data_IF_578655351469
#
_entry.id   IF_578655351469
#
_cell.length_a   1.000
_cell.length_b   1.000
_cell.length_c   1.000
_cell.angle_alpha   90.00
_cell.angle_beta   90.00
_cell.angle_gamma   90.00
#
_symmetry.space_group_name_H-M   'P 1'
#
loop_
_entity.id
_entity.type
_entity.pdbx_description
1 polymer ?
#
# COMPACT_ATOMS: atom_id res chain seq x y z
N UNK A 1 -9.19 35.47 2.74
CA UNK A 1 -8.87 34.25 3.73
C UNK A 1 -9.70 32.94 3.50
N UNK A 2 -9.64 32.13 2.46
CA UNK A 2 -10.47 30.66 2.17
C UNK A 2 -9.55 29.95 2.50
N UNK A 3 -9.91 29.12 3.34
CA UNK A 3 -9.40 27.88 4.55
C UNK A 3 -9.90 26.54 3.11
N UNK A 4 -9.39 26.04 1.96
CA UNK A 4 -9.60 25.02 1.09
C UNK A 4 -9.24 23.99 1.88
N UNK A 5 -10.66 23.32 1.71
CA UNK A 5 -10.65 22.12 2.27
C UNK A 5 -10.57 21.05 0.62
N UNK A 6 -9.64 20.17 1.28
CA UNK A 6 -9.64 18.90 -0.29
C UNK A 6 -9.86 17.95 0.18
N UNK A 7 -10.79 17.60 -0.31
CA UNK A 7 -11.72 16.12 -0.26
C UNK A 7 -10.79 15.30 -1.32
N UNK A 8 -10.48 13.79 -1.07
CA UNK A 8 -9.85 12.89 -2.10
C UNK A 8 -11.01 11.80 -1.61
N UNK A 9 -11.04 11.63 -3.11
CA UNK A 9 -12.47 10.57 -3.06
C UNK A 9 -11.18 9.16 -3.89
N UNK A 10 -10.73 8.26 -2.94
CA UNK A 10 -10.24 7.47 -3.87
C UNK A 10 -11.17 6.13 -4.41
N UNK A 11 -11.28 6.16 -5.29
CA UNK A 11 -12.18 4.79 -6.02
C UNK A 11 -11.16 3.82 -6.23
N UNK A 12 -11.82 2.57 -6.38
CA UNK A 12 -11.07 0.77 -6.41
C UNK A 12 -11.30 1.14 -7.53
N UNK A 13 -10.96 1.10 -8.86
CA UNK A 13 -11.18 0.06 -9.75
C UNK A 13 -10.98 -1.03 -10.28
N UNK A 14 -12.27 -1.79 -10.31
CA UNK A 14 -11.96 -2.92 -10.99
C UNK A 14 -12.43 -3.73 -12.59
N UNK A 15 -11.97 -3.98 -13.21
CA UNK A 15 -12.29 -4.28 -14.26
C UNK A 15 -13.45 -5.69 -14.41
N UNK A 16 -14.51 -5.44 -14.93
CA UNK A 16 -15.09 -6.83 -15.43
C UNK A 16 -16.26 -7.41 -14.00
N UNK A 17 -17.24 -6.77 -13.76
CA UNK A 17 -18.47 -7.25 -13.11
C UNK A 17 -19.54 -6.10 -12.62
N UNK A 18 -21.02 -6.44 -12.56
CA UNK A 18 -21.17 -5.33 -11.98
C UNK A 18 -20.98 -4.42 -10.53
N UNK A 19 -20.71 -3.04 -10.56
CA UNK A 19 -19.95 -1.84 -9.85
C UNK A 19 -21.81 -1.55 -9.65
N UNK A 20 -21.72 -1.98 -7.98
CA UNK A 20 -22.52 -1.18 -7.17
C UNK A 20 -22.18 -0.04 -6.86
N UNK A 21 -22.72 1.46 -7.43
CA UNK A 21 -22.05 2.57 -6.88
C UNK A 21 -22.20 2.89 -5.40
N UNK A 22 -21.43 2.69 -4.87
CA UNK A 22 -21.27 3.04 -3.19
C UNK A 22 -21.69 4.78 -2.88
N UNK A 23 -22.91 5.45 -2.44
CA UNK A 23 -22.95 6.30 -2.63
C UNK A 23 -21.87 7.45 -1.44
N UNK A 24 -21.90 8.42 -1.65
CA UNK A 24 -20.81 9.31 -1.48
C UNK A 24 -21.02 9.44 0.23
N UNK A 25 -20.09 9.11 1.03
CA UNK A 25 -20.32 8.95 2.47
C UNK A 25 -19.86 11.22 2.64
N UNK A 26 -20.94 11.57 3.38
CA UNK A 26 -20.64 12.79 3.82
C UNK A 26 -19.53 12.98 5.01
N UNK A 27 -18.50 13.01 4.79
CA UNK A 27 -17.97 13.07 6.41
C UNK A 27 -18.06 14.33 6.68
N UNK A 28 -19.03 15.13 7.64
CA UNK A 28 -19.01 16.44 8.60
C UNK A 28 -18.47 16.09 10.17
N UNK A 29 -16.76 16.04 9.89
CA UNK A 29 -16.46 16.81 10.94
C UNK A 29 -15.68 17.93 11.32
N UNK A 30 -16.35 18.65 11.90
CA UNK A 30 -15.98 19.79 12.20
C UNK A 30 -14.44 19.84 13.07
N UNK A 31 -13.09 19.83 12.65
CA UNK A 31 -11.93 19.50 13.71
C UNK A 31 -11.47 21.34 13.50
N UNK A 32 -11.53 21.48 14.58
CA UNK A 32 -10.89 22.92 15.01
C UNK A 32 -9.09 23.00 14.98
N UNK A 33 -8.64 23.69 13.90
CA UNK A 33 -7.50 23.88 13.57
C UNK A 33 -7.03 24.64 14.80
N UNK A 34 -5.56 24.22 15.52
CA UNK A 34 -5.17 25.67 16.09
C UNK A 34 -4.59 26.86 14.67
N UNK A 35 -4.54 27.82 15.40
CA UNK A 35 -4.23 29.19 14.58
C UNK A 35 -2.14 29.10 14.22
N UNK A 36 -2.30 29.03 12.81
CA UNK A 36 -0.55 28.90 12.34
C UNK A 36 -0.19 30.33 12.63
N UNK A 37 1.25 30.18 12.55
CA UNK A 37 1.86 31.46 13.15
C UNK A 37 1.65 32.20 11.97
N UNK A 38 1.73 33.66 12.30
CA UNK A 38 1.66 34.79 11.66
C UNK A 38 3.11 34.83 10.82
N UNK A 39 3.38 34.49 9.44
CA UNK A 39 4.50 34.55 8.57
C UNK A 39 4.27 36.06 8.13
N UNK A 40 5.18 37.00 8.64
CA UNK A 40 5.83 38.20 8.14
C UNK A 40 6.38 38.16 6.56
N UNK A 41 5.38 38.27 5.72
CA UNK A 41 6.40 38.53 4.23
C UNK A 41 7.19 39.22 3.94
N UNK A 42 8.79 39.10 4.23
CA UNK A 42 9.97 39.74 3.89
C UNK A 42 10.61 39.04 2.51
N UNK A 43 10.54 40.45 1.30
CA UNK A 43 11.55 40.22 0.21
C UNK A 43 11.91 39.07 -0.15
N UNK A 44 11.64 39.22 -1.77
CA UNK A 44 12.77 38.44 -2.99
C UNK A 44 11.91 36.98 -3.36
N UNK A 45 11.03 37.02 -4.30
CA UNK A 45 10.67 35.82 -4.88
C UNK A 45 11.74 35.83 -5.93
N UNK A 46 13.10 35.00 -5.93
CA UNK A 46 13.50 34.87 -6.74
C UNK A 46 13.26 32.86 -7.50
N UNK A 47 13.21 33.02 -8.54
CA UNK A 47 12.61 31.74 -8.77
C UNK A 47 14.02 30.96 -8.82
N UNK A 48 13.88 30.27 -7.74
CA UNK A 48 14.94 29.07 -7.90
C UNK A 48 14.15 28.06 -7.51
N UNK A 49 13.86 27.13 -8.30
CA UNK A 49 13.46 25.59 -8.73
C UNK A 49 14.29 25.05 -7.78
N UNK A 50 14.09 25.17 -6.38
CA UNK A 50 14.81 24.05 -5.63
C UNK A 50 13.95 22.72 -5.64
N UNK A 51 14.47 21.97 -6.43
CA UNK A 51 13.18 20.40 -6.68
C UNK A 51 13.94 19.69 -4.93
N UNK A 52 13.05 19.89 -4.31
CA UNK A 52 13.12 19.16 -3.07
C UNK A 52 13.05 17.94 -3.45
N UNK A 53 14.59 17.53 -3.31
CA UNK A 53 15.11 15.87 -3.05
C UNK A 53 14.84 15.19 -1.68
N UNK A 54 13.52 16.16 -0.83
CA UNK A 54 13.99 15.29 0.46
C UNK A 54 12.86 14.69 0.32
N UNK A 55 13.19 13.35 1.34
CA UNK A 55 12.47 11.81 1.07
C UNK A 55 11.12 12.26 1.80
N UNK A 56 9.98 11.37 2.08
CA UNK A 56 9.23 11.77 3.06
C UNK A 56 9.51 11.39 4.48
N UNK A 57 9.07 12.26 5.11
CA UNK A 57 8.99 12.09 6.55
C UNK A 57 8.20 11.13 7.05
N UNK A 58 8.85 10.45 8.55
CA UNK A 58 7.56 8.91 8.61
C UNK A 58 6.21 9.43 9.02
N UNK A 59 5.83 10.87 9.56
CA UNK A 59 4.58 10.79 9.27
C UNK A 59 3.81 11.15 7.80
N UNK A 60 4.72 11.05 7.06
CA UNK A 60 3.84 11.19 5.36
C UNK A 60 4.50 9.41 5.16
N UNK A 61 5.50 8.80 5.22
CA UNK A 61 4.80 7.30 5.08
C UNK A 61 3.74 6.72 6.36
N UNK A 62 3.86 7.26 6.90
CA UNK A 62 2.48 6.61 8.70
C UNK A 62 1.07 6.78 7.08
N UNK A 63 0.98 7.91 6.98
CA UNK A 63 -0.26 8.75 6.26
C UNK A 63 -0.24 7.67 4.56
N UNK A 64 1.36 7.43 3.81
CA UNK A 64 0.97 6.82 2.67
C UNK A 64 0.89 5.05 2.91
N UNK A 65 1.16 4.74 4.34
CA UNK A 65 0.68 3.05 4.51
C UNK A 65 -0.64 3.40 4.59
N UNK A 66 -1.36 4.02 5.17
CA UNK A 66 -2.75 3.89 5.98
C UNK A 66 -3.39 3.70 4.51
N UNK A 67 -3.24 5.12 3.59
CA UNK A 67 -3.69 4.93 2.38
C UNK A 67 -3.62 3.39 1.43
N UNK A 68 -2.26 3.05 0.99
CA UNK A 68 -2.48 1.53 0.53
C UNK A 68 -3.13 0.73 1.58
N UNK A 69 -2.68 0.20 2.80
CA UNK A 69 -3.89 -0.27 3.43
C UNK A 69 -5.24 -0.54 2.89
N UNK A 70 -5.93 0.74 3.15
CA UNK A 70 -7.15 0.87 2.47
C UNK A 70 -7.36 0.88 1.32
N UNK A 71 -6.87 0.90 0.66
CA UNK A 71 -7.01 -0.12 -0.82
C UNK A 71 -6.76 -1.03 -1.11
N UNK A 72 -5.92 -1.49 -0.41
CA UNK A 72 -5.69 -3.03 -0.74
C UNK A 72 -6.27 -4.08 -0.14
N UNK A 73 -7.08 -3.33 0.92
CA UNK A 73 -8.18 -4.41 1.74
C UNK A 73 -9.69 -4.56 1.14
N UNK A 74 -9.75 -3.98 0.28
CA UNK A 74 -11.39 -3.58 -0.31
C UNK A 74 -11.56 -2.57 -0.03
N UNK A 75 -11.01 -1.27 0.15
CA UNK A 75 -11.83 -0.20 -0.08
C UNK A 75 -12.43 -0.16 2.01
N UNK A 76 -11.19 -0.35 2.71
CA UNK A 76 -11.26 -0.53 4.54
C UNK A 76 -11.24 0.74 5.01
N UNK A 77 -11.82 1.46 5.54
CA UNK A 77 -11.49 2.85 6.10
C UNK A 77 -10.62 3.40 7.06
N UNK A 78 -10.08 4.40 6.26
CA UNK A 78 -8.65 5.02 6.50
C UNK A 78 -8.56 4.56 7.82
N UNK A 79 -6.96 3.99 8.20
CA UNK A 79 -6.18 3.96 9.50
C UNK A 79 -6.89 2.74 10.39
N UNK A 80 -8.01 1.67 9.86
CA UNK A 80 -8.80 0.79 10.21
C UNK A 80 -8.19 -0.58 8.76
N UNK A 81 -7.16 -1.30 9.20
CA UNK A 81 -6.45 -1.96 8.82
C UNK A 81 -6.84 -3.57 9.08
N UNK A 82 -6.93 -4.25 7.78
CA UNK A 82 -7.14 -5.66 8.14
C UNK A 82 -6.24 -6.76 8.13
N UNK A 83 -4.96 -6.25 9.12
CA UNK A 83 -4.03 -7.35 9.20
C UNK A 83 -4.17 -8.97 8.91
N UNK A 84 -5.06 -9.19 9.52
CA UNK A 84 -5.45 -10.97 9.31
C UNK A 84 -6.16 -10.71 7.84
N UNK A 85 -6.15 -10.44 6.37
CA UNK A 85 -6.53 -10.61 5.35
C UNK A 85 -5.68 -11.70 4.42
N UNK A 86 -6.84 -12.64 3.94
CA UNK A 86 -6.27 -13.82 3.52
C UNK A 86 -6.99 -14.02 2.09
N UNK A 87 -6.27 -14.07 0.77
CA UNK A 87 -7.14 -14.20 -0.47
C UNK A 87 -6.22 -15.90 -0.98
N UNK A 88 -6.92 -16.50 -1.81
CA UNK A 88 -6.77 -17.62 -2.14
C UNK A 88 -6.44 -17.00 -3.38
N UNK A 89 -5.60 -18.00 -3.94
CA UNK A 89 -4.86 -18.04 -5.37
C UNK A 89 -6.05 -17.75 -6.64
N UNK A 90 -6.11 -17.42 -7.80
CA UNK A 90 -6.98 -16.87 -8.81
C UNK A 90 -8.62 -16.42 -8.30
N UNK A 91 -8.29 -15.59 -7.20
CA UNK A 91 -9.78 -15.26 -6.68
C UNK A 91 -9.89 -13.81 -7.63
N UNK A 92 -9.44 -13.11 -7.83
CA UNK A 92 -9.16 -11.45 -8.22
C UNK A 92 -9.03 -11.73 -9.63
N UNK A 93 -7.71 -12.44 -9.93
CA UNK A 93 -7.55 -12.95 -11.32
C UNK A 93 -7.20 -14.20 -11.74
N UNK A 94 -7.29 -14.97 -12.88
CA UNK A 94 -6.40 -16.37 -13.24
C UNK A 94 -5.49 -16.06 -13.69
N UNK A 95 -4.58 -14.80 -13.46
CA UNK A 95 -2.83 -14.87 -13.50
C UNK A 95 -2.19 -14.79 -12.19
N UNK A 96 -3.16 -14.93 -10.89
CA UNK A 96 -2.60 -15.00 -9.48
C UNK A 96 -2.74 -16.47 -9.28
N UNK A 97 -1.21 -17.10 -9.06
CA UNK A 97 -1.06 -17.95 -8.79
C UNK A 97 -1.28 -18.60 -7.84
N UNK A 98 -0.57 -17.65 -6.75
CA UNK A 98 -0.23 -17.53 -5.46
C UNK A 98 -1.14 -17.03 -4.19
N UNK A 99 -1.03 -17.55 -3.28
CA UNK A 99 -1.87 -16.80 -2.38
C UNK A 99 -1.50 -15.44 -2.30
N UNK A 100 -1.94 -14.59 -1.48
CA UNK A 100 -2.10 -12.98 -0.98
C UNK A 100 -2.80 -12.91 0.12
N UNK A 101 -1.86 -12.31 1.21
CA UNK A 101 -2.05 -12.15 2.55
C UNK A 101 -1.96 -10.78 3.08
N UNK A 102 -2.24 -10.62 4.12
CA UNK A 102 -1.97 -9.52 5.37
C UNK A 102 -2.79 -7.97 4.32
N UNK A 103 -2.41 -7.19 5.48
CA UNK A 103 -2.98 -5.71 5.21
C UNK A 103 -2.77 -5.69 4.07
N UNK A 104 -1.19 -5.42 3.38
CA UNK A 104 -0.80 -5.18 2.11
C UNK A 104 -0.66 -5.80 0.49
N UNK A 105 -1.72 -6.49 1.15
CA UNK A 105 -2.03 -7.36 0.19
C UNK A 105 -0.82 -8.28 -0.57
N UNK A 106 0.23 -8.98 0.22
CA UNK A 106 1.43 -9.38 -0.05
C UNK A 106 1.08 -10.71 -1.16
N UNK A 107 1.83 -10.94 -2.29
CA UNK A 107 1.61 -11.83 -2.84
C UNK A 107 2.63 -12.83 -3.21
N UNK A 108 2.50 -13.87 -3.26
CA UNK A 108 3.19 -14.90 -3.77
C UNK A 108 5.16 -15.01 -2.60
N UNK A 109 6.05 -14.78 -3.05
CA UNK A 109 7.03 -14.37 -2.85
C UNK A 109 7.30 -13.17 -1.55
N UNK A 110 6.28 -12.28 -1.78
CA UNK A 110 6.85 -11.06 -0.93
C UNK A 110 5.64 -11.79 0.19
N UNK A 111 4.31 -12.55 0.30
CA UNK A 111 4.19 -12.93 1.17
C UNK A 111 4.70 -14.51 2.26
N UNK A 112 5.91 -14.66 1.67
CA UNK A 112 7.00 -16.01 1.66
C UNK A 112 7.98 -14.97 2.93
N UNK A 113 8.46 -13.82 2.14
CA UNK A 113 9.22 -12.71 2.79
C UNK A 113 8.77 -11.45 4.04
N UNK A 114 7.39 -11.31 4.25
CA UNK A 114 6.56 -11.42 5.11
C UNK A 114 6.66 -12.57 6.57
N UNK A 115 6.41 -13.60 5.80
CA UNK A 115 6.51 -15.05 7.27
C UNK A 115 7.53 -14.90 7.31
N UNK A 116 8.89 -15.13 7.10
CA UNK A 116 9.85 -15.24 7.50
C UNK A 116 10.32 -14.13 8.19
N UNK A 117 9.89 -12.78 8.01
CA UNK A 117 10.28 -12.01 9.10
C UNK A 117 9.17 -11.55 10.10
N UNK A 118 8.42 -12.32 10.33
CA UNK A 118 7.18 -12.18 11.58
C UNK A 118 7.76 -13.61 12.26
N UNK A 119 8.32 -14.64 11.28
CA UNK A 119 9.14 -16.13 12.38
C UNK A 119 10.40 -15.69 13.05
N UNK A 120 11.26 -14.90 12.53
CA UNK A 120 12.63 -14.20 12.73
C UNK A 120 12.11 -13.03 14.05
N UNK A 121 11.15 -12.82 14.25
CA UNK A 121 10.71 -11.40 15.18
C UNK A 121 9.99 -11.43 16.74
N UNK A 122 9.19 -12.81 15.88
CA UNK A 122 8.78 -13.30 17.34
C UNK A 122 9.41 -14.69 17.58
N UNK A 123 10.22 -15.27 17.40
CA UNK A 123 11.02 -16.71 17.47
C UNK A 123 10.18 -17.75 17.60
N UNK A 124 10.75 -18.73 17.20
CA UNK A 124 10.67 -20.56 17.17
C UNK A 124 9.35 -21.10 18.31
N UNK A 125 9.90 -20.80 19.39
CA UNK A 125 9.25 -21.00 20.35
C UNK A 125 7.68 -20.52 20.00
N UNK A 126 8.19 -19.10 20.09
CA UNK A 126 6.14 -18.38 20.01
C UNK A 126 5.23 -18.64 18.74
N UNK A 127 6.30 -18.85 18.02
CA UNK A 127 5.23 -19.35 16.22
C UNK A 127 4.88 -21.02 16.25
N UNK A 128 5.87 -21.41 17.17
CA UNK A 128 5.55 -23.09 17.08
C UNK A 128 4.29 -23.24 18.22
N UNK A 129 4.07 -22.19 18.83
CA UNK A 129 2.60 -22.49 19.91
C UNK A 129 1.07 -22.13 18.81
N UNK A 130 1.91 -22.03 17.52
CA UNK A 130 0.40 -21.07 16.37
C UNK A 130 0.23 -22.30 15.67
N UNK A 131 1.73 -22.55 15.25
CA UNK A 131 1.89 -23.58 14.28
C UNK A 131 2.22 -24.70 14.46
N UNK A 132 1.35 -25.24 15.06
CA UNK A 132 1.20 -26.51 15.68
C UNK A 132 0.78 -28.07 14.82
N UNK A 133 1.24 -29.33 14.89
CA UNK A 133 1.04 -30.13 14.27
C UNK A 133 2.37 -30.27 13.17
N UNK A 134 3.23 -30.51 13.69
CA UNK A 134 4.56 -30.52 12.57
C UNK A 134 4.97 -29.42 11.65
N UNK A 135 4.90 -28.51 12.18
CA UNK A 135 5.22 -26.98 11.89
C UNK A 135 4.73 -27.00 9.94
N UNK A 136 3.76 -27.23 9.72
CA UNK A 136 3.61 -27.03 8.28
C UNK A 136 3.78 -25.71 7.18
N UNK A 137 3.31 -24.87 8.45
CA UNK A 137 3.57 -23.62 7.71
C UNK A 137 4.90 -23.01 7.42
N UNK A 138 5.74 -23.44 8.52
CA UNK A 138 6.95 -23.09 8.76
C UNK A 138 8.07 -24.16 7.58
N UNK A 139 7.49 -24.75 7.68
CA UNK A 139 7.73 -25.97 6.37
C UNK A 139 7.81 -25.73 4.86
N UNK A 140 6.52 -25.57 4.66
CA UNK A 140 6.29 -24.42 3.67
C UNK A 140 6.87 -23.33 3.29
N UNK A 141 7.21 -22.16 3.89
CA UNK A 141 7.56 -20.98 3.88
C UNK A 141 9.00 -21.19 3.81
N UNK A 142 9.71 -22.51 4.09
CA UNK A 142 11.49 -22.77 3.57
C UNK A 142 11.48 -23.52 2.57
N UNK A 143 10.55 -24.50 2.35
CA UNK A 143 10.66 -25.49 1.29
C UNK A 143 9.81 -25.53 -0.25
N UNK A 144 9.00 -24.59 -0.29
CA UNK A 144 7.65 -24.64 -1.45
C UNK A 144 7.82 -23.48 -2.28
N UNK A 145 7.59 -23.11 -3.27
CA UNK A 145 7.66 -22.53 -4.15
C UNK A 145 6.62 -21.43 -4.24
N UNK A 146 6.80 -20.54 -3.44
CA UNK A 146 5.97 -19.46 -3.39
C UNK A 146 5.59 -18.29 -4.45
N UNK A 147 6.15 -18.84 -6.07
CA UNK A 147 5.54 -18.28 -6.85
C UNK A 147 4.18 -18.78 -7.31
N UNK A 148 4.08 -19.94 -7.14
CA UNK A 148 2.54 -21.06 -7.08
C UNK A 148 1.90 -21.49 -5.91
N UNK A 149 2.37 -21.07 -4.37
CA UNK A 149 1.81 -21.80 -3.52
C UNK A 149 0.60 -21.13 -3.13
N UNK A 150 -0.29 -22.61 -3.26
CA UNK A 150 -2.34 -22.40 -3.32
C UNK A 150 -2.48 -22.88 -1.90
N UNK A 151 -3.31 -22.91 -1.11
CA UNK A 151 -4.21 -23.20 -0.01
C UNK A 151 -5.27 -22.43 -0.23
N UNK A 152 -6.45 -23.82 -0.02
CA UNK A 152 -7.98 -22.91 0.50
C UNK A 152 -7.61 -22.25 1.80
N UNK A 153 -8.65 -21.13 1.60
CA UNK A 153 -8.73 -20.48 2.59
C UNK A 153 -9.76 -20.83 3.77
N UNK A 154 -10.23 -22.04 3.81
CA UNK A 154 -10.73 -23.05 4.63
C UNK A 154 -10.04 -23.83 5.63
N UNK A 155 -8.71 -24.11 4.83
CA UNK A 155 -7.32 -24.75 5.22
C UNK A 155 -7.03 -24.45 6.76
N UNK A 156 -6.47 -25.59 7.31
CA UNK A 156 -5.71 -25.33 8.73
C UNK A 156 -4.64 -24.81 8.22
N UNK A 157 -3.75 -24.25 7.16
CA UNK A 157 -2.54 -23.70 6.99
C UNK A 157 -2.80 -22.11 7.10
N UNK A 158 -4.15 -22.03 6.35
CA UNK A 158 -4.30 -20.81 5.98
C UNK A 158 -4.92 -20.02 7.38
N UNK A 159 -5.17 -20.81 8.62
CA UNK A 159 -5.92 -20.37 9.95
C UNK A 159 -5.01 -19.96 10.58
N UNK A 160 -3.74 -20.71 10.27
CA UNK A 160 -2.56 -20.35 10.97
C UNK A 160 -1.78 -19.20 10.52
N UNK A 161 -1.78 -19.06 9.50
CA UNK A 161 -1.00 -17.70 8.74
C UNK A 161 -2.08 -16.79 8.77
N UNK A 162 -3.52 -16.41 9.37
CA UNK A 162 -4.28 -15.41 9.29
C UNK A 162 -4.37 -15.41 11.23
N UNK A 163 -3.59 -16.35 12.15
CA UNK A 163 -3.23 -16.40 13.50
C UNK A 163 -2.05 -15.52 13.07
N UNK A 164 -0.98 -15.92 12.72
CA UNK A 164 0.52 -14.84 12.77
C UNK A 164 0.12 -13.78 12.38
N UNK A 165 -0.34 -13.33 11.73
CA UNK A 165 -0.46 -12.10 10.77
C UNK A 165 -1.10 -11.16 12.06
N UNK A 166 -2.02 -11.66 13.04
CA UNK A 166 -2.78 -10.90 13.76
C UNK A 166 -2.15 -11.24 15.01
N UNK A 167 -0.63 -11.72 15.05
CA UNK A 167 0.13 -11.49 16.69
C UNK A 167 0.32 -10.08 16.44
N UNK A 168 0.95 -9.76 17.83
CA UNK A 168 1.74 -8.29 18.05
C UNK A 168 2.71 -8.17 16.96
N UNK A 169 3.49 -9.25 16.95
CA UNK A 169 4.80 -9.60 15.78
C UNK A 169 4.38 -9.48 14.24
N UNK A 170 3.18 -10.19 14.17
CA UNK A 170 2.81 -10.26 12.36
C UNK A 170 2.28 -8.78 12.27
N UNK A 171 1.75 -8.14 12.92
CA UNK A 171 1.22 -6.40 12.61
C UNK A 171 2.34 -5.81 12.75
N UNK A 172 3.68 -5.70 13.75
CA UNK A 172 4.82 -4.77 13.68
C UNK A 172 5.18 -5.06 12.38
N UNK A 173 5.41 -6.67 12.05
CA UNK A 173 6.33 -6.73 10.50
C UNK A 173 5.63 -6.32 9.41
N UNK A 174 4.12 -6.60 9.12
CA UNK A 174 3.51 -5.68 8.00
C UNK A 174 4.02 -4.66 8.09
N UNK A 175 3.82 -3.70 9.01
CA UNK A 175 4.09 -2.30 9.11
C UNK A 175 5.56 -2.32 8.73
N UNK A 176 6.13 -2.81 9.50
CA UNK A 176 8.12 -2.68 8.81
C UNK A 176 7.89 -2.82 7.49
N UNK A 177 7.42 -4.53 6.73
CA UNK A 177 7.60 -4.23 5.47
C UNK A 177 7.04 -3.51 4.57
N UNK A 178 5.86 -2.61 5.49
CA UNK A 178 5.01 -1.40 4.23
C UNK A 178 6.15 -0.12 3.97
N UNK A 179 6.48 -0.11 5.19
CA UNK A 179 7.29 1.19 5.04
C UNK A 179 8.92 1.08 4.73
N UNK A 180 9.63 -0.30 4.56
CA UNK A 180 10.64 -0.41 3.67
C UNK A 180 9.74 -0.68 2.36
N UNK A 181 9.10 -1.05 1.75
CA UNK A 181 8.53 -0.81 0.17
C UNK A 181 8.34 0.80 0.22
N UNK A 182 7.67 1.31 0.66
CA UNK A 182 7.20 2.81 0.63
C UNK A 182 8.75 3.21 0.14
N UNK A 183 9.48 3.33 1.47
CA UNK A 183 11.17 3.95 0.90
C UNK A 183 11.94 3.40 -0.88
N UNK A 184 11.27 1.85 -1.05
CA UNK A 184 12.11 1.05 -2.54
C UNK A 184 11.59 2.19 -3.20
N UNK A 185 9.86 2.60 -2.91
CA UNK A 185 9.29 2.52 -4.50
C UNK A 185 9.95 4.39 -4.31
N UNK A 186 9.86 5.13 -3.02
CA UNK A 186 9.52 6.67 -3.25
C UNK A 186 10.99 6.63 -4.04
N UNK A 187 12.04 6.02 -3.60
CA UNK A 187 13.34 5.85 -4.64
C UNK A 187 13.38 5.96 -6.19
N UNK A 188 12.79 4.32 -6.46
CA UNK A 188 12.59 4.57 -8.23
C UNK A 188 11.95 5.18 -8.75
N UNK A 189 10.83 5.95 -8.06
CA UNK A 189 9.50 7.32 -8.33
C UNK A 189 10.40 8.74 -9.10
N UNK A 190 11.39 8.78 -7.73
CA UNK A 190 12.26 9.95 -7.55
C UNK A 190 13.77 9.56 -8.70
N UNK A 191 14.16 8.26 -8.99
CA UNK A 191 14.99 8.18 -10.16
C UNK A 191 14.17 8.55 -11.84
N UNK A 192 12.97 8.40 -11.83
CA UNK A 192 12.02 8.51 -12.89
C UNK A 192 12.18 10.12 -13.26
N UNK A 193 11.94 10.90 -12.00
CA UNK A 193 12.21 12.42 -12.08
C UNK A 193 11.18 13.07 -11.26
N UNK A 194 10.76 12.24 -10.89
CA UNK A 194 9.19 12.94 -10.74
C UNK A 194 10.01 13.42 -8.77
N UNK A 195 9.43 14.88 -8.31
CA UNK A 195 9.60 15.21 -7.80
C UNK A 195 8.46 16.16 -6.88
N UNK A 196 7.13 16.11 -7.09
CA UNK A 196 6.31 17.05 -6.50
C UNK A 196 5.84 15.69 -5.69
N UNK A 197 5.38 15.77 -4.35
CA UNK A 197 5.25 15.38 -3.54
C UNK A 197 4.37 14.34 -3.64
N UNK A 198 3.09 14.88 -3.70
CA UNK A 198 1.82 14.57 -4.26
C UNK A 198 1.92 13.17 -5.03
N UNK A 199 2.21 13.73 -6.03
CA UNK A 199 2.57 13.28 -6.98
C UNK A 199 3.75 11.65 -7.15
N UNK A 200 4.81 11.62 -6.14
CA UNK A 200 5.41 10.51 -6.03
C UNK A 200 4.44 9.71 -4.85
N UNK A 201 3.64 10.44 -4.00
CA UNK A 201 2.62 9.37 -3.40
C UNK A 201 1.57 8.85 -4.40
N UNK A 202 1.51 9.31 -5.33
CA UNK A 202 0.14 8.76 -6.26
C UNK A 202 1.18 7.71 -7.23
N UNK A 203 2.13 7.92 -7.50
CA UNK A 203 3.09 6.42 -8.23
C UNK A 203 3.41 5.85 -7.46
N UNK A 204 4.02 5.50 -5.84
CA UNK A 204 3.89 4.79 -4.93
C UNK A 204 2.51 3.88 -5.35
N UNK A 205 1.21 4.17 -5.15
CA UNK A 205 0.53 3.56 -5.07
C UNK A 205 0.41 2.86 -6.14
N UNK A 206 0.65 3.44 -7.52
CA UNK A 206 0.75 2.99 -9.04
C UNK A 206 1.70 1.28 -8.78
N UNK A 207 2.72 1.89 -8.37
CA UNK A 207 3.58 0.87 -7.88
C UNK A 207 3.21 -0.49 -7.16
N UNK A 208 2.35 -0.16 -6.19
CA UNK A 208 2.21 -1.42 -5.11
C UNK A 208 1.02 -2.01 -5.96
N UNK A 209 0.49 -1.30 -6.78
CA UNK A 209 -0.49 -1.85 -6.93
C UNK A 209 -0.02 -2.21 -8.82
N UNK A 210 0.49 -2.02 -9.68
CA UNK A 210 0.80 -2.40 -10.98
C UNK A 210 2.13 -2.45 -11.27
N UNK A 211 2.64 -2.38 -10.23
CA UNK A 211 4.23 -2.75 -10.61
C UNK A 211 4.89 -1.50 -11.47
N UNK A 212 6.58 -2.05 -11.64
CA UNK A 212 6.95 -1.20 -12.01
C UNK A 212 6.77 -0.77 -13.80
N UNK A 213 6.51 -1.14 -14.30
CA UNK A 213 5.22 -1.23 -15.74
C UNK A 213 4.13 -0.33 -15.48
N UNK A 214 3.57 -0.11 -14.59
CA UNK A 214 2.34 0.52 -14.59
C UNK A 214 3.11 2.11 -14.77
N UNK A 215 3.50 2.39 -13.62
CA UNK A 215 4.58 3.68 -13.04
C UNK A 215 4.92 4.33 -14.55
N UNK A 216 5.94 3.56 -15.25
CA UNK A 216 6.44 3.46 -16.17
C UNK A 216 5.16 4.44 -17.20
N UNK A 217 4.48 3.56 -17.35
CA UNK A 217 3.13 3.46 -18.56
C UNK A 217 2.45 4.54 -18.11
N UNK A 218 2.29 5.02 -16.90
CA UNK A 218 1.04 6.60 -16.77
C UNK A 218 2.59 7.25 -16.68
N UNK A 219 3.08 7.37 -16.15
CA UNK A 219 3.92 8.78 -16.00
C UNK A 219 4.82 9.20 -17.67
N UNK A 220 4.84 8.14 -18.49
CA UNK A 220 4.66 8.35 -20.34
C UNK A 220 3.70 9.14 -20.54
N UNK A 221 2.37 9.20 -19.96
CA UNK A 221 1.49 9.38 -20.56
C UNK A 221 0.82 10.80 -19.26
N UNK A 222 1.35 10.92 -18.64
CA UNK A 222 1.53 12.67 -17.43
C UNK A 222 2.19 13.41 -18.23
N UNK A 223 1.14 14.45 -18.52
CA UNK A 223 1.39 15.83 -18.48
C UNK A 223 2.76 16.62 -18.33
N UNK A 224 3.52 17.49 -18.03
CA UNK A 224 4.19 18.76 -17.22
C UNK A 224 3.60 19.59 -16.92
N UNK A 225 3.82 19.80 -15.73
CA UNK A 225 4.82 19.83 -14.44
C UNK A 225 4.08 18.30 -14.26
N UNK A 226 5.25 17.35 -14.08
CA UNK A 226 4.23 16.34 -13.33
C UNK A 226 4.13 16.79 -12.08
N UNK A 227 2.51 16.72 -11.71
CA UNK A 227 2.03 17.18 -10.14
C UNK A 227 1.00 16.10 -10.13
N UNK A 228 0.12 15.98 -8.92
CA UNK A 228 -1.18 15.43 -8.48
C UNK A 228 -2.15 14.90 -9.68
N UNK A 229 -3.10 16.17 -10.30
CA UNK A 229 -4.04 16.28 -11.15
C UNK A 229 -3.23 15.79 -12.33
N UNK A 230 -2.25 16.18 -13.00
CA UNK A 230 -1.58 15.51 -14.39
C UNK A 230 -1.58 14.32 -14.33
N UNK A 231 -1.06 13.41 -13.13
CA UNK A 231 -0.72 11.94 -12.78
C UNK A 231 -2.43 11.31 -12.76
N UNK A 232 -3.33 12.29 -11.89
CA UNK A 232 -4.84 12.10 -12.38
C UNK A 232 -5.40 12.13 -13.59
N UNK A 233 -5.28 12.81 -14.50
CA UNK A 233 -5.52 12.28 -15.24
C UNK A 233 -5.13 11.69 -16.49
N UNK A 234 -4.13 11.38 -16.46
CA UNK A 234 -3.07 10.12 -17.07
C UNK A 234 -3.91 8.85 -16.88
N UNK A 235 -4.09 8.76 -15.29
CA UNK A 235 -4.86 7.55 -15.01
C UNK A 235 -6.20 7.49 -15.45
N UNK A 236 -7.12 8.44 -15.41
CA UNK A 236 -8.40 8.31 -15.62
C UNK A 236 -8.65 7.76 -17.12
N UNK A 237 -7.48 7.84 -18.30
CA UNK A 237 -7.17 7.83 -19.45
C UNK A 237 -6.52 6.53 -19.89
N UNK A 238 -5.63 5.88 -18.79
CA UNK A 238 -5.36 4.54 -18.73
C UNK A 238 -5.80 2.95 -19.45
N UNK A 239 -5.42 2.73 -20.39
CA UNK A 239 -6.17 1.53 -20.30
C UNK A 239 -6.08 0.10 -20.14
N UNK A 240 -4.71 0.20 -19.36
CA UNK A 240 -3.59 -0.67 -19.29
C UNK A 240 -3.35 -1.52 -17.79
N UNK A 241 -4.33 -2.30 -17.30
CA UNK A 241 -4.48 -3.10 -16.33
C UNK A 241 -5.97 -3.75 -16.53
#
# INVERSE_FOLDING_TARGET
NASTKYVYTVRPYKKGGNVKYMSAVKLSNKASTPAAPKVTPSGDISNSSVISNTRFTAAQKDVMKKILYAVETGGQVYGNQKYGDFTEAFTNSSTEYAITIGAGQWYGTEAQRLLKLIHATMGEDEWNKIDTGNHYVWTAVCNEDWTKYRIPKSSWRARVIVKLLQTDAGIKCQDQLMYQQIDEYEAEVRKLGVSDPQAVGMFINIRHQGGYGAVTRVLGKTAKPVNLINVYRALATDSGG
#
